data_IF_909947914659
#
_entry.id   IF_909947914659
#
_cell.length_a   1.000
_cell.length_b   1.000
_cell.length_c   1.000
_cell.angle_alpha   90.00
_cell.angle_beta   90.00
_cell.angle_gamma   90.00
#
_symmetry.space_group_name_H-M   'P 1'
#
loop_
_entity.id
_entity.type
_entity.pdbx_description
1 polymer ?
#
# COMPACT_ATOMS: atom_id res chain seq x y z
N UNK A 1 -21.62 8.20 -1.75
CA UNK A 1 -22.26 8.83 -0.75
C UNK A 1 -22.60 8.44 0.65
N UNK A 2 -23.64 7.14 0.93
CA UNK A 2 -23.45 6.48 2.01
C UNK A 2 -22.41 6.17 2.80
N UNK A 3 -20.92 6.07 1.95
CA UNK A 3 -19.38 5.55 3.06
C UNK A 3 -18.45 7.05 3.22
N UNK A 4 -19.14 8.68 2.46
CA UNK A 4 -18.25 9.26 2.15
C UNK A 4 -18.29 10.76 3.11
N UNK A 5 -20.53 10.54 2.83
CA UNK A 5 -20.97 11.69 3.73
C UNK A 5 -21.63 11.52 4.81
N UNK A 6 -21.91 10.31 4.98
CA UNK A 6 -22.62 9.55 6.20
C UNK A 6 -21.40 8.58 7.15
N UNK A 7 -20.84 7.16 6.81
CA UNK A 7 -20.53 6.26 7.47
C UNK A 7 -19.39 7.14 8.41
N UNK A 8 -18.45 8.01 7.20
CA UNK A 8 -17.22 8.60 7.85
C UNK A 8 -17.24 9.38 8.95
N UNK A 9 -18.69 10.70 8.68
CA UNK A 9 -19.39 11.87 8.88
C UNK A 9 -20.04 11.44 10.54
N UNK A 10 -20.66 10.25 10.73
CA UNK A 10 -21.40 10.10 11.59
C UNK A 10 -21.10 10.33 12.90
N UNK A 11 -20.37 10.11 13.42
CA UNK A 11 -19.81 10.22 14.82
C UNK A 11 -18.96 11.70 15.29
N UNK A 12 -18.73 12.42 14.34
CA UNK A 12 -17.94 13.96 13.96
C UNK A 12 -19.52 14.75 14.41
N UNK A 13 -20.21 14.17 13.04
CA UNK A 13 -21.72 15.10 13.30
C UNK A 13 -22.25 15.07 14.39
N UNK A 14 -22.37 13.59 15.17
CA UNK A 14 -23.30 13.42 16.56
C UNK A 14 -22.32 14.24 17.68
N UNK A 15 -21.30 14.60 17.67
CA UNK A 15 -20.22 14.69 18.61
C UNK A 15 -20.26 13.33 19.37
N UNK A 16 -20.06 12.00 18.98
CA UNK A 16 -19.29 10.98 19.45
C UNK A 16 -20.61 9.98 19.80
N UNK A 17 -22.21 10.79 19.48
CA UNK A 17 -22.97 10.29 20.43
C UNK A 17 -23.46 8.79 19.45
N UNK A 18 -23.52 9.38 18.49
CA UNK A 18 -23.55 7.70 17.62
C UNK A 18 -21.80 7.10 16.70
N UNK A 19 -22.31 6.28 16.39
CA UNK A 19 -21.02 5.45 16.04
C UNK A 19 -21.45 4.55 14.47
N UNK A 20 -20.25 4.10 13.42
CA UNK A 20 -20.93 3.32 12.65
C UNK A 20 -19.60 2.24 12.69
N UNK A 21 -20.03 1.26 13.23
CA UNK A 21 -19.07 0.29 13.16
C UNK A 21 -19.26 -1.16 12.40
N UNK A 22 -18.90 -0.48 11.39
CA UNK A 22 -19.03 -1.42 10.16
C UNK A 22 -17.68 -1.37 9.39
N UNK A 23 -17.54 -2.71 8.88
CA UNK A 23 -16.26 -3.19 7.94
C UNK A 23 -17.01 -3.67 6.77
N UNK A 24 -16.39 -2.30 4.95
CA UNK A 24 -16.73 -2.97 3.99
C UNK A 24 -15.81 -3.61 3.61
N UNK A 25 -15.82 -4.83 3.14
CA UNK A 25 -14.51 -5.15 2.23
C UNK A 25 -15.00 -5.35 0.80
N UNK A 26 -14.08 -5.18 0.07
CA UNK A 26 -13.89 -5.16 -1.08
C UNK A 26 -12.40 -5.79 -2.08
N UNK A 27 -12.80 -6.82 -3.15
CA UNK A 27 -11.76 -7.37 -3.61
C UNK A 27 -11.31 -6.20 -4.70
N UNK A 28 -9.98 -5.65 -4.87
CA UNK A 28 -9.17 -5.15 -5.50
C UNK A 28 -7.79 -5.09 -6.22
N UNK A 29 -7.57 -4.58 -6.97
CA UNK A 29 -6.10 -4.62 -7.71
C UNK A 29 -6.62 -5.51 -8.96
N UNK A 30 -5.43 -5.54 -9.42
CA UNK A 30 -4.96 -6.54 -11.12
C UNK A 30 -4.70 -7.60 -11.23
N UNK A 31 -4.54 -7.73 -12.54
CA UNK A 31 -3.09 -9.08 -12.94
C UNK A 31 -3.92 -10.44 -12.76
N UNK A 32 -5.37 -10.18 -13.18
CA UNK A 32 -6.36 -11.35 -13.07
C UNK A 32 -6.76 -11.49 -14.24
N UNK A 33 -6.68 -11.05 -15.55
CA UNK A 33 -7.68 -10.45 -16.36
C UNK A 33 -8.83 -10.16 -16.19
N UNK A 34 -9.08 -8.92 -15.27
CA UNK A 34 -10.09 -8.40 -15.37
C UNK A 34 -10.41 -7.45 -15.54
N UNK A 35 -10.24 -6.90 -16.32
CA UNK A 35 -10.36 -5.42 -17.23
C UNK A 35 -10.81 -4.23 -16.65
N UNK A 36 -11.79 -3.98 -16.98
CA UNK A 36 -12.30 -2.26 -16.67
C UNK A 36 -12.93 -2.50 -15.28
N UNK A 37 -13.34 -3.14 -14.81
CA UNK A 37 -14.77 -3.41 -13.56
C UNK A 37 -13.93 -4.04 -12.49
N UNK A 38 -13.27 -5.12 -13.12
CA UNK A 38 -12.51 -5.97 -12.00
C UNK A 38 -11.32 -5.68 -11.74
N UNK A 39 -10.54 -4.62 -11.60
CA UNK A 39 -8.98 -4.51 -11.95
C UNK A 39 -8.38 -3.36 -11.06
N UNK A 40 -9.64 -2.87 -10.68
CA UNK A 40 -9.38 -1.47 -10.18
C UNK A 40 -8.98 -1.43 -8.65
N UNK A 41 -7.60 -0.38 -8.86
CA UNK A 41 -7.00 0.31 -7.13
C UNK A 41 -8.25 1.60 -7.13
N UNK A 42 -8.79 2.09 -6.28
CA UNK A 42 -9.74 2.86 -5.39
C UNK A 42 -8.93 3.38 -4.01
N UNK A 43 -8.38 2.56 -3.67
CA UNK A 43 -7.98 3.33 -1.97
C UNK A 43 -7.77 4.81 -2.01
N UNK A 44 -7.21 5.29 -2.84
CA UNK A 44 -6.27 6.68 -2.81
C UNK A 44 -7.85 7.44 -2.41
N UNK A 45 -8.81 7.10 -3.12
CA UNK A 45 -10.02 8.06 -2.70
C UNK A 45 -10.56 7.65 -2.04
N UNK A 46 -10.72 7.00 -1.06
CA UNK A 46 -11.06 6.57 0.51
C UNK A 46 -9.94 6.68 1.68
N UNK A 47 -8.77 6.70 1.07
CA UNK A 47 -7.55 7.19 1.93
C UNK A 47 -7.90 8.70 2.23
N UNK A 48 -8.22 9.24 1.12
CA UNK A 48 -8.63 10.90 1.35
C UNK A 48 -9.63 11.25 2.01
N UNK A 49 -10.47 10.44 2.57
CA UNK A 49 -12.06 10.90 3.04
C UNK A 49 -11.59 10.90 4.94
N UNK A 50 -11.60 11.73 5.26
CA UNK A 50 -11.81 11.95 7.00
C UNK A 50 -12.82 11.08 7.87
N UNK A 51 -12.37 10.42 8.61
CA UNK A 51 -13.43 9.30 9.68
C UNK A 51 -13.55 8.21 8.95
N UNK A 52 -12.52 7.44 7.78
CA UNK A 52 -12.31 6.38 7.37
C UNK A 52 -11.18 6.08 7.85
N UNK A 53 -11.21 4.72 8.12
CA UNK A 53 -9.64 3.75 8.26
C UNK A 53 -9.51 3.14 6.64
N UNK A 54 -8.86 3.19 6.12
CA UNK A 54 -8.39 2.26 4.88
C UNK A 54 -7.31 0.98 5.06
N UNK A 55 -7.55 -0.03 5.09
CA UNK A 55 -6.42 -1.18 5.16
C UNK A 55 -6.58 -2.23 3.89
N UNK A 56 -5.10 -2.81 3.98
CA UNK A 56 -4.92 -3.37 2.87
C UNK A 56 -3.77 -4.24 3.43
N UNK A 57 -4.39 -5.32 3.36
CA UNK A 57 -3.44 -6.66 3.98
C UNK A 57 -2.68 -6.96 2.48
N UNK A 58 -1.42 -7.43 2.94
CA UNK A 58 -0.45 -8.56 2.06
C UNK A 58 -0.14 -9.98 2.26
N UNK A 59 -0.61 -10.07 3.62
CA UNK A 59 -0.04 -11.67 3.73
C UNK A 59 -1.48 -12.10 4.14
N UNK A 60 -1.68 -13.20 3.83
CA UNK A 60 -3.01 -14.07 5.29
C UNK A 60 -2.73 -13.79 6.56
N UNK A 61 -1.84 -13.78 7.28
CA UNK A 61 -1.38 -13.31 8.54
C UNK A 61 -2.25 -11.80 8.69
N UNK A 62 -1.60 -11.04 7.94
CA UNK A 62 -2.48 -9.64 8.48
C UNK A 62 -3.52 -9.73 7.71
N UNK A 63 -4.27 -10.88 6.95
CA UNK A 63 -5.33 -10.28 6.61
C UNK A 63 -6.34 -10.72 7.50
N UNK A 64 -6.08 -12.14 8.27
CA UNK A 64 -7.19 -12.59 9.59
C UNK A 64 -6.70 -11.72 10.76
N UNK A 65 -5.11 -11.36 11.08
CA UNK A 65 -5.08 -9.94 12.31
C UNK A 65 -6.13 -8.06 11.75
N UNK A 66 -5.70 -7.78 10.69
CA UNK A 66 -6.28 -6.70 10.29
C UNK A 66 -7.69 -6.77 10.31
N UNK A 67 -8.41 -7.79 9.41
CA UNK A 67 -9.89 -8.41 9.37
C UNK A 67 -10.76 -8.00 10.84
N UNK A 68 -10.00 -8.50 11.29
CA UNK A 68 -10.08 -9.26 13.19
C UNK A 68 -9.94 -7.99 13.99
N UNK A 69 -8.61 -6.90 13.61
CA UNK A 69 -9.23 -4.98 14.12
C UNK A 69 -10.03 -4.64 13.36
N UNK A 70 -10.32 -4.71 12.64
CA UNK A 70 -11.44 -3.71 11.46
C UNK A 70 -12.98 -4.29 12.16
N UNK A 71 -13.46 -5.23 12.36
CA UNK A 71 -14.30 -5.59 13.09
C UNK A 71 -14.69 -5.45 14.63
N UNK A 72 -13.53 -5.44 15.69
CA UNK A 72 -13.67 -4.78 16.46
C UNK A 72 -13.88 -2.77 16.64
N UNK A 73 -13.10 -1.92 15.29
CA UNK A 73 -12.57 -0.95 14.92
C UNK A 73 -14.44 -0.53 15.78
N UNK A 74 -14.47 1.01 16.19
CA UNK A 74 -15.86 1.30 16.39
C UNK A 74 -16.16 2.45 15.82
N UNK A 75 -15.32 2.34 14.46
CA UNK A 75 -15.13 3.46 13.43
C UNK A 75 -14.84 2.58 11.95
N UNK A 76 -15.84 3.09 10.56
CA UNK A 76 -16.04 2.42 9.40
C UNK A 76 -14.68 2.33 8.85
N UNK A 77 -14.25 0.84 8.56
CA UNK A 77 -13.18 0.31 7.98
C UNK A 77 -13.62 0.35 6.64
N UNK A 78 -12.35 0.30 5.63
CA UNK A 78 -12.64 -0.12 4.32
C UNK A 78 -11.39 -1.38 4.23
N UNK A 79 -11.27 -1.99 3.73
CA UNK A 79 -10.81 -3.55 3.64
C UNK A 79 -10.64 -4.00 2.52
N UNK A 80 -9.67 -3.67 1.85
CA UNK A 80 -9.42 -3.93 0.32
C UNK A 80 -8.45 -5.36 0.14
N UNK A 81 -9.09 -6.27 -0.43
CA UNK A 81 -8.27 -7.60 -0.53
C UNK A 81 -7.50 -7.55 -2.18
N UNK A 82 -6.52 -7.77 -1.95
CA UNK A 82 -5.44 -7.51 -3.82
C UNK A 82 -6.64 -8.90 -3.89
N UNK A 83 -7.20 -9.18 -4.92
CA UNK A 83 -7.76 -10.34 -5.88
C UNK A 83 -6.87 -11.59 -5.90
N UNK A 84 -5.24 -11.13 -6.69
CA UNK A 84 -3.75 -12.04 -7.33
C UNK A 84 -3.71 -13.02 -6.14
N UNK A 85 -3.65 -11.77 -4.29
CA UNK A 85 -3.26 -12.69 -3.44
C UNK A 85 -3.73 -13.54 -3.07
N UNK A 86 -5.00 -13.73 -2.92
CA UNK A 86 -6.11 -14.92 -2.47
C UNK A 86 -5.23 -16.51 -2.53
N UNK A 87 -4.66 -16.70 -4.26
CA UNK A 87 -4.32 -17.95 -4.47
C UNK A 87 -2.35 -17.69 -4.63
N UNK A 88 -2.06 -16.53 -4.80
CA UNK A 88 -0.54 -16.18 -5.02
C UNK A 88 -0.03 -16.52 -4.23
N UNK A 89 -0.35 -16.13 -2.90
CA UNK A 89 0.59 -15.48 -1.62
C UNK A 89 -0.11 -16.84 -0.50
N UNK A 90 0.66 -17.92 0.15
CA UNK A 90 0.63 -18.30 1.17
C UNK A 90 1.42 -17.95 2.05
N UNK A 91 1.68 -18.06 3.32
CA UNK A 91 1.74 -17.98 4.81
C UNK A 91 1.56 -19.04 5.49
N UNK A 92 2.33 -19.36 6.23
CA UNK A 92 1.79 -19.67 7.96
C UNK A 92 0.82 -19.26 8.47
N UNK A 93 -0.37 -19.11 9.22
CA UNK A 93 -1.16 -18.94 9.92
C UNK A 93 -1.06 -18.88 11.96
N UNK A 94 -0.79 -18.28 12.39
CA UNK A 94 -0.99 -18.71 14.06
C UNK A 94 -2.29 -18.85 14.24
N UNK A 95 -1.94 -20.62 14.99
CA UNK A 95 -3.02 -20.79 15.73
C UNK A 95 -3.82 -19.37 16.49
N UNK A 96 -4.73 -20.40 17.14
CA UNK A 96 -5.73 -19.36 18.45
C UNK A 96 -6.24 -18.18 17.92
N UNK A 97 -6.26 -16.92 18.70
CA UNK A 97 -6.33 -15.50 18.46
C UNK A 97 -5.94 -14.71 18.75
N UNK A 98 -5.80 -13.62 17.28
CA UNK A 98 -4.97 -12.81 17.77
C UNK A 98 -4.83 -11.34 16.43
N UNK A 99 -4.67 -10.62 17.07
CA UNK A 99 -5.64 -9.20 16.07
C UNK A 99 -3.70 -8.62 15.56
N UNK A 100 -4.09 -8.04 14.35
CA UNK A 100 -2.75 -7.05 13.83
C UNK A 100 -3.62 -5.75 14.09
N UNK A 101 -2.84 -4.45 14.43
CA UNK A 101 -3.10 -3.25 15.19
C UNK A 101 -3.33 -2.53 13.22
N UNK A 102 -4.37 -1.63 13.01
CA UNK A 102 -4.41 -0.80 11.93
C UNK A 102 -3.71 0.39 12.37
N UNK A 103 -2.84 1.01 11.65
CA UNK A 103 -1.88 2.08 11.28
C UNK A 103 -0.43 1.49 11.42
N UNK A 104 0.39 0.52 12.10
CA UNK A 104 1.51 0.32 11.96
C UNK A 104 1.76 -0.35 10.72
N UNK A 105 2.66 0.18 10.07
CA UNK A 105 3.32 -0.64 9.19
C UNK A 105 4.42 -2.18 9.30
N UNK A 106 5.12 -2.37 8.66
CA UNK A 106 6.22 -3.51 8.63
C UNK A 106 6.92 -3.36 7.79
N UNK A 107 8.25 -3.62 8.57
CA UNK A 107 9.58 -3.17 7.87
C UNK A 107 9.84 -5.15 7.24
N UNK A 108 9.11 -5.82 5.85
CA UNK A 108 9.41 -6.95 5.31
C UNK A 108 10.61 -7.57 5.00
N UNK A 109 11.71 -6.32 4.83
CA UNK A 109 13.15 -6.49 4.31
C UNK A 109 14.06 -5.48 4.92
N UNK A 110 15.17 -6.39 5.48
CA UNK A 110 15.76 -4.61 6.32
C UNK A 110 16.96 -4.31 4.89
N UNK A 111 17.24 -3.20 5.02
CA UNK A 111 18.20 -2.79 3.80
C UNK A 111 18.67 -1.48 4.18
N UNK A 112 19.43 -0.78 3.72
CA UNK A 112 21.00 0.24 4.03
C UNK A 112 20.97 0.87 2.29
N UNK A 113 20.45 0.96 1.54
CA UNK A 113 20.82 1.32 0.25
C UNK A 113 19.59 2.51 -0.10
N UNK A 114 18.07 1.76 -0.29
CA UNK A 114 16.86 2.85 -0.26
C UNK A 114 15.96 2.23 0.22
N UNK A 115 15.20 2.77 0.69
CA UNK A 115 13.19 2.57 1.39
C UNK A 115 12.44 2.69 -0.21
N UNK A 116 11.98 1.21 0.13
CA UNK A 116 10.78 1.12 -0.84
C UNK A 116 9.29 0.30 -0.33
N UNK A 117 8.56 1.56 -0.17
CA UNK A 117 7.02 1.83 0.49
C UNK A 117 6.23 0.58 -0.36
N UNK A 118 5.51 0.11 -0.12
CA UNK A 118 4.30 -0.66 -1.25
C UNK A 118 3.34 -1.10 0.01
N UNK A 119 2.39 -1.46 -0.48
CA UNK A 119 0.89 -2.31 -0.22
C UNK A 119 0.55 -3.49 -1.26
N UNK A 120 -0.38 -3.93 -0.16
CA UNK A 120 -1.50 -5.56 -0.85
C UNK A 120 -0.32 -5.81 -1.71
N UNK A 121 -0.89 -6.89 -3.16
CA UNK A 121 0.76 -7.30 -4.11
C UNK A 121 1.82 -6.45 -4.61
N UNK A 122 1.95 -5.26 -4.23
CA UNK A 122 3.23 -4.41 -4.79
C UNK A 122 4.08 -4.52 -3.79
N UNK A 123 3.69 -4.90 -2.29
CA UNK A 123 4.70 -5.77 -1.43
C UNK A 123 5.70 -6.54 -1.87
N UNK A 124 5.13 -7.85 -2.54
CA UNK A 124 6.07 -8.53 -2.85
C UNK A 124 6.47 -8.51 -3.86
N UNK A 125 6.25 -7.62 -4.99
CA UNK A 125 6.91 -7.31 -6.09
C UNK A 125 7.87 -6.57 -5.43
N UNK A 126 8.06 -6.01 -5.00
CA UNK A 126 8.94 -4.81 -4.27
C UNK A 126 10.07 -6.06 -3.24
N UNK A 127 9.73 -7.12 -2.61
CA UNK A 127 10.37 -8.07 -2.78
C UNK A 127 11.21 -9.09 -3.26
N UNK A 128 10.64 -9.44 -4.28
CA UNK A 128 11.48 -10.03 -5.68
C UNK A 128 12.09 -8.79 -6.62
N UNK A 129 11.93 -7.43 -6.56
CA UNK A 129 12.86 -7.12 -6.86
C UNK A 129 13.97 -6.49 -6.31
N UNK A 130 13.37 -6.41 -5.03
CA UNK A 130 15.05 -6.41 -4.08
C UNK A 130 16.20 -7.32 -3.71
N UNK A 131 15.38 -8.54 -3.94
CA UNK A 131 16.20 -10.02 -4.35
C UNK A 131 17.20 -9.79 -5.55
N UNK A 132 16.69 -9.71 -6.68
CA UNK A 132 17.22 -9.55 -8.05
C UNK A 132 18.41 -8.51 -7.84
N UNK A 133 17.75 -7.33 -7.40
CA UNK A 133 19.12 -6.03 -6.85
C UNK A 133 20.44 -6.67 -6.36
N UNK A 134 20.07 -7.38 -5.28
CA UNK A 134 20.73 -7.72 -3.93
C UNK A 134 21.95 -7.85 -4.79
N UNK A 135 22.30 -8.93 -5.60
CA UNK A 135 23.91 -9.26 -6.19
C UNK A 135 24.28 -8.40 -6.85
N UNK A 136 23.91 -7.10 -6.60
CA UNK A 136 24.24 -5.63 -7.14
C UNK A 136 24.91 -5.10 -6.12
N UNK A 137 24.72 -5.14 -4.86
CA UNK A 137 24.80 -4.52 -3.48
C UNK A 137 23.86 -4.13 -3.41
N UNK A 138 22.58 -3.76 -3.90
CA UNK A 138 21.44 -3.02 -3.51
C UNK A 138 20.60 -3.29 -2.59
N UNK A 139 20.82 -2.90 -1.42
CA UNK A 139 19.94 -3.51 -0.48
C UNK A 139 19.38 -2.60 0.21
N UNK A 140 17.74 -2.92 -0.33
CA UNK A 140 16.59 -2.44 0.03
C UNK A 140 16.18 -2.70 0.97
N UNK A 141 15.05 -1.84 1.64
CA UNK A 141 14.61 -2.08 2.61
C UNK A 141 13.23 -1.84 1.96
N UNK A 142 11.90 -3.16 2.53
CA UNK A 142 11.26 -2.91 1.71
C UNK A 142 9.68 -2.85 3.07
N UNK A 143 9.12 -1.72 3.19
CA UNK A 143 7.76 -1.46 4.23
C UNK A 143 6.66 -2.28 3.55
N UNK A 144 6.38 -2.89 3.93
CA UNK A 144 4.53 -3.08 3.88
C UNK A 144 3.69 -2.09 4.60
N UNK A 145 2.84 -0.94 4.32
CA UNK A 145 2.03 -0.02 5.01
C UNK A 145 0.94 -0.64 5.67
N UNK A 146 0.51 -1.86 5.13
CA UNK A 146 -0.59 -2.28 5.50
C UNK A 146 -2.08 -2.14 6.19
N UNK A 147 -1.97 0.03 6.28
CA UNK A 147 -2.58 0.93 6.11
C UNK A 147 -2.56 1.77 5.73
N UNK A 148 -3.30 2.92 4.95
CA UNK A 148 -3.36 3.77 3.97
C UNK A 148 -3.44 4.58 5.44
N UNK A 149 -4.69 4.92 5.60
CA UNK A 149 -5.30 5.49 7.20
C UNK A 149 -5.62 5.17 8.03
N UNK A 150 -5.24 5.10 9.25
CA UNK A 150 -4.03 6.39 9.50
C UNK A 150 -2.80 5.82 8.83
N UNK A 151 -1.98 6.89 8.30
CA UNK A 151 -0.64 6.54 8.12
C UNK A 151 0.29 6.40 9.01
N UNK A 152 1.22 5.19 8.78
CA UNK A 152 2.49 5.43 10.13
C UNK A 152 3.71 5.79 9.55
N UNK A 153 3.82 7.12 9.47
CA UNK A 153 4.90 8.12 8.77
C UNK A 153 5.92 7.96 9.65
N UNK A 154 5.81 7.62 11.09
CA UNK A 154 6.98 7.35 11.66
C UNK A 154 8.05 6.20 11.84
N UNK A 155 7.10 4.98 11.48
CA UNK A 155 8.09 3.57 10.53
C UNK A 155 8.90 3.88 9.29
N UNK A 156 8.08 4.91 8.36
CA UNK A 156 8.55 5.28 7.32
C UNK A 156 9.81 6.50 7.16
N UNK A 157 9.41 7.27 7.88
CA UNK A 157 10.47 8.18 8.39
C UNK A 157 11.91 7.42 8.91
N UNK A 158 11.55 6.88 9.58
CA UNK A 158 13.11 5.87 10.26
C UNK A 158 13.67 5.12 9.46
N UNK A 159 13.03 4.93 8.43
CA UNK A 159 13.60 3.84 7.44
C UNK A 159 14.37 4.61 6.32
N UNK A 160 13.85 6.29 6.46
CA UNK A 160 14.24 7.02 4.94
C UNK A 160 15.74 7.67 5.79
N UNK A 161 15.06 7.94 7.45
CA UNK A 161 16.84 8.83 7.61
C UNK A 161 17.63 7.50 7.92
N UNK A 162 17.52 6.01 7.48
CA UNK A 162 18.56 5.03 7.56
C UNK A 162 19.14 5.00 5.44
N UNK A 163 18.37 5.05 4.79
CA UNK A 163 19.02 4.50 3.75
C UNK A 163 18.85 6.40 2.60
N UNK A 164 18.26 7.00 3.12
CA UNK A 164 18.80 7.87 2.66
C UNK A 164 17.96 8.40 1.45
N UNK A 165 17.09 7.51 0.69
CA UNK A 165 16.73 7.35 -0.41
C UNK A 165 15.36 6.84 -0.43
N UNK A 166 14.31 7.18 -1.13
CA UNK A 166 13.02 6.89 -1.03
C UNK A 166 12.55 6.23 -2.68
N UNK A 167 11.49 5.34 -2.23
CA UNK A 167 10.34 4.74 -3.46
C UNK A 167 9.02 4.74 -2.83
N UNK A 168 8.00 4.74 -3.62
CA UNK A 168 6.91 4.16 -3.38
C UNK A 168 6.22 3.52 -4.60
N UNK A 169 5.86 2.17 -4.14
CA UNK A 169 5.24 1.35 -5.37
C UNK A 169 3.99 1.26 -5.11
N UNK A 170 3.03 1.17 -6.09
CA UNK A 170 1.55 1.08 -5.84
C UNK A 170 0.96 0.64 -7.39
N UNK A 171 -0.31 0.25 -7.23
CA UNK A 171 -1.06 -0.11 -8.52
C UNK A 171 -2.09 0.95 -9.57
N UNK A 172 -3.03 1.84 -8.02
CA UNK A 172 -3.07 2.95 -8.83
C UNK A 172 -2.32 4.01 -9.52
N UNK A 173 -2.94 4.78 -10.38
CA UNK A 173 -2.82 5.44 -11.36
C UNK A 173 -1.61 6.76 -10.89
N UNK A 174 -0.42 6.98 -11.40
CA UNK A 174 0.47 7.85 -11.14
C UNK A 174 -0.18 9.05 -10.79
N UNK A 175 -1.16 9.73 -11.28
CA UNK A 175 -1.45 10.85 -10.63
C UNK A 175 -2.84 10.80 -10.01
N UNK A 176 -2.48 11.45 -8.59
CA UNK A 176 -3.46 11.65 -7.32
C UNK A 176 -3.51 9.85 -6.67
N UNK A 177 -3.15 9.02 -6.83
CA UNK A 177 -2.22 7.99 -6.37
C UNK A 177 -1.97 8.00 -5.07
N UNK A 178 -2.06 7.37 -3.94
CA UNK A 178 -2.07 7.27 -2.54
C UNK A 178 -0.11 7.55 -2.63
N UNK A 179 0.71 6.48 -2.91
CA UNK A 179 2.06 7.19 -2.76
C UNK A 179 2.07 8.73 -3.35
N UNK A 180 1.65 9.78 -3.81
CA UNK A 180 1.91 10.98 -4.15
C UNK A 180 1.92 11.58 -2.67
N UNK A 181 0.87 11.27 -1.37
CA UNK A 181 0.65 11.20 -0.12
C UNK A 181 2.10 11.30 0.65
N UNK A 182 2.25 10.12 0.46
CA UNK A 182 3.51 8.96 1.18
C UNK A 182 4.68 9.75 0.52
N UNK A 183 5.13 10.35 -0.33
CA UNK A 183 6.06 10.90 -1.49
C UNK A 183 6.03 12.28 -0.22
N UNK A 184 5.21 13.07 -0.37
CA UNK A 184 4.73 14.37 0.06
C UNK A 184 5.84 14.53 1.60
N UNK A 185 4.89 13.40 2.00
CA UNK A 185 5.32 13.19 3.94
C UNK A 185 6.88 12.70 4.12
N UNK A 186 7.28 12.15 3.21
CA UNK A 186 9.07 12.11 2.99
C UNK A 186 9.75 13.44 2.64
N UNK A 187 8.93 14.02 1.79
CA UNK A 187 9.69 14.84 0.99
C UNK A 187 9.93 16.30 1.99
N UNK A 188 8.36 16.21 2.66
CA UNK A 188 8.31 17.40 3.74
C UNK A 188 9.17 17.28 5.56
N UNK A 189 8.87 16.05 5.63
CA UNK A 189 9.37 15.48 7.02
C UNK A 189 10.68 15.20 7.08
N UNK A 190 11.10 14.20 6.07
CA UNK A 190 12.58 13.46 5.75
C UNK A 190 13.45 14.21 4.75
N UNK A 191 12.80 15.44 5.06
CA UNK A 191 13.44 16.24 3.67
C UNK A 191 15.32 16.20 4.08
N UNK A 192 15.51 16.55 4.80
CA UNK A 192 17.20 16.17 5.43
C UNK A 192 18.16 15.18 5.46
N UNK A 193 17.38 14.44 5.29
CA UNK A 193 18.02 12.83 5.21
C UNK A 193 17.67 11.80 3.72
N UNK A 194 17.22 13.07 2.68
CA UNK A 194 17.48 12.55 1.23
C UNK A 194 18.31 13.08 -0.09
N UNK A 195 19.13 11.72 0.33
CA UNK A 195 19.89 12.31 -1.33
C UNK A 195 19.57 12.14 -2.71
N UNK A 196 18.52 11.41 -2.70
CA UNK A 196 17.75 12.11 -4.14
C UNK A 196 16.36 12.01 -4.04
N UNK A 197 15.68 12.42 -5.49
CA UNK A 197 14.56 12.63 -5.16
C UNK A 197 13.46 11.27 -4.96
N UNK A 198 12.25 11.53 -4.28
CA UNK A 198 11.14 10.57 -4.00
C UNK A 198 10.87 10.35 -5.13
N UNK A 199 10.94 8.92 -5.43
CA UNK A 199 10.78 8.18 -6.77
C UNK A 199 8.99 7.52 -6.46
N UNK A 200 8.23 7.67 -7.75
CA UNK A 200 6.78 7.05 -7.63
C UNK A 200 7.06 6.03 -9.15
N UNK A 201 6.62 4.72 -8.74
CA UNK A 201 6.74 3.51 -9.09
C UNK A 201 5.03 3.23 -9.27
N UNK A 202 4.34 3.62 -10.30
CA UNK A 202 2.58 3.37 -10.34
C UNK A 202 2.08 3.09 -11.94
N UNK A 203 0.66 2.64 -11.66
CA UNK A 203 -0.03 2.60 -13.06
C UNK A 203 0.28 3.89 -13.88
N UNK A 204 -0.04 3.82 -15.23
CA UNK A 204 -0.32 4.82 -15.97
C UNK A 204 -1.33 5.76 -15.95
N UNK A 205 -1.46 6.89 -16.17
CA UNK A 205 -2.44 7.18 -15.98
C UNK A 205 -3.52 7.02 -17.32
N UNK A 206 -4.15 6.08 -17.23
CA UNK A 206 -5.33 5.79 -18.49
C UNK A 206 -6.42 5.11 -17.46
N UNK A 207 -7.87 5.28 -18.47
CA UNK A 207 -9.02 5.37 -17.97
C UNK A 207 -9.26 3.57 -17.11
N UNK A 208 -8.40 2.97 -17.87
CA UNK A 208 -8.47 1.72 -17.19
C UNK A 208 -7.76 0.14 -17.83
N UNK A 209 -7.52 -0.90 -16.83
CA UNK A 209 -6.83 -1.50 -17.38
C UNK A 209 -7.11 -2.61 -18.24
N UNK A 210 -6.29 -2.85 -18.84
CA UNK A 210 -6.85 -3.63 -20.26
C UNK A 210 -7.37 -5.12 -20.37
N UNK A 211 -7.82 -5.67 -21.13
CA UNK A 211 -8.24 -7.01 -21.09
C UNK A 211 -6.88 -7.97 -21.62
N UNK A 212 -6.27 -7.37 -22.72
CA UNK A 212 -5.21 -7.79 -23.78
C UNK A 212 -3.87 -7.69 -22.47
N UNK A 213 -3.46 -8.83 -22.56
CA UNK A 213 -2.76 -9.79 -22.12
C UNK A 213 -0.87 -8.61 -21.78
N UNK A 214 -0.45 -7.91 -23.23
CA UNK A 214 0.41 -7.55 -23.55
C UNK A 214 0.22 -6.05 -23.17
N UNK A 215 -0.98 -5.63 -23.23
CA UNK A 215 -1.08 -4.19 -22.37
C UNK A 215 -1.68 -4.23 -21.45
N UNK A 216 -1.87 -5.85 -20.56
CA UNK A 216 -2.37 -5.33 -18.97
C UNK A 216 -0.74 -5.40 -18.37
N UNK A 217 0.35 -6.36 -18.98
CA UNK A 217 1.81 -6.21 -18.63
C UNK A 217 1.99 -4.65 -18.51
N UNK A 218 1.92 -3.88 -19.64
CA UNK A 218 2.38 -2.43 -20.05
C UNK A 218 1.74 -1.57 -18.34
N UNK A 219 0.57 -1.76 -18.53
CA UNK A 219 -0.28 -1.06 -17.52
C UNK A 219 0.37 -1.32 -16.27
N UNK A 220 0.47 -2.56 -15.57
CA UNK A 220 0.98 -3.17 -14.33
C UNK A 220 2.76 -2.78 -13.63
N UNK A 221 2.53 -2.13 -12.75
CA UNK A 221 3.92 -1.99 -12.04
C UNK A 221 4.17 -3.69 -11.73
N UNK A 222 5.66 -3.89 -12.16
CA UNK A 222 6.19 -5.31 -12.11
C UNK A 222 7.25 -5.94 -11.35
N UNK A 223 8.08 -7.03 -11.16
CA UNK A 223 9.45 -6.62 -10.68
C UNK A 223 10.35 -6.29 -11.24
N UNK A 224 10.29 -6.64 -12.42
CA UNK A 224 11.03 -6.28 -13.47
C UNK A 224 11.25 -4.45 -13.65
N UNK A 225 10.18 -4.00 -14.09
CA UNK A 225 10.53 -2.24 -13.88
C UNK A 225 10.56 -1.81 -12.27
N UNK A 226 10.03 -2.16 -11.33
CA UNK A 226 10.41 -1.79 -10.08
C UNK A 226 12.19 -2.08 -9.62
N UNK A 227 12.68 -3.38 -9.73
CA UNK A 227 14.13 -3.60 -10.03
C UNK A 227 14.87 -2.01 -11.07
N UNK A 228 14.55 -2.19 -12.15
CA UNK A 228 15.10 -1.19 -12.59
C UNK A 228 14.69 0.34 -12.58
N UNK A 229 13.97 0.54 -11.48
CA UNK A 229 13.64 1.96 -11.17
C UNK A 229 14.33 2.15 -9.71
N UNK A 230 14.94 0.68 -8.96
CA UNK A 230 15.48 0.99 -7.92
C UNK A 230 17.16 0.95 -8.38
N UNK A 231 18.03 0.40 -9.44
CA UNK A 231 18.92 0.89 -9.96
C UNK A 231 19.12 1.89 -10.36
N UNK A 232 18.02 2.78 -10.95
CA UNK A 232 18.43 4.06 -11.13
C UNK A 232 18.38 5.00 -10.01
N UNK A 233 17.56 4.82 -8.96
CA UNK A 233 17.26 5.65 -8.20
C UNK A 233 18.33 4.97 -7.02
N UNK A 234 19.45 4.00 -6.89
CA UNK A 234 20.47 4.24 -5.84
C UNK A 234 21.67 4.35 -6.98
N UNK A 235 21.81 4.63 -8.01
CA UNK A 235 23.03 5.47 -8.90
C UNK A 235 22.95 6.93 -8.65
N UNK A 236 21.68 7.63 -7.98
CA UNK A 236 21.71 8.90 -7.46
C UNK A 236 23.04 9.46 -6.97
#
# INVERSE_FOLDING_TARGET
DQIVSEAARVRYRSNGVWACPIVIRAPFGGGVHGGLYHSQSVEAFYAHVPGLKVVIPSTPEDAKGLLKSAVRDPDPVMFFEHKKTYRLIKGEIPEGEYVTPIGPAAVRREGSKLTCVAWGLMTHYCMDAAESVAAEGILVEVIDLRTLRPLDTETILRSVEKTARAMVVYEDNLTGGFGAEVAAVIAGDGFESLDAPVVRVAGPDVPAMPFNKAQEDAFMPSPAKIAAAMRKLAAY
#
